data_IF_652408165751
#
_entry.id   IF_652408165751
#
_cell.length_a   1.000
_cell.length_b   1.000
_cell.length_c   1.000
_cell.angle_alpha   90.00
_cell.angle_beta   90.00
_cell.angle_gamma   90.00
#
_symmetry.space_group_name_H-M   'P 1'
#
loop_
_entity.id
_entity.type
_entity.pdbx_description
1 polymer ?
#
# COMPACT_ATOMS: atom_id res chain seq x y z
N UNK A 1 -9.16 0.18 25.25
CA UNK A 1 -8.67 0.71 24.42
C UNK A 1 -8.71 2.34 23.92
N UNK A 2 -7.36 2.49 24.59
CA UNK A 2 -6.85 4.22 24.84
C UNK A 2 -6.36 4.38 23.30
N UNK A 3 -6.87 5.56 22.72
CA UNK A 3 -5.66 6.58 21.83
C UNK A 3 -4.02 6.46 21.87
N UNK A 4 -3.63 5.85 23.05
CA UNK A 4 -1.75 5.92 23.37
C UNK A 4 -1.47 4.48 23.44
N UNK A 5 -2.48 3.56 23.35
CA UNK A 5 -1.88 2.33 23.78
C UNK A 5 -0.50 2.06 22.75
N UNK A 6 -0.50 1.55 21.35
CA UNK A 6 0.87 1.68 20.75
C UNK A 6 1.77 2.55 21.15
N UNK A 7 1.65 4.20 21.29
CA UNK A 7 2.99 4.89 21.43
C UNK A 7 2.99 4.17 22.65
N UNK A 8 2.74 4.52 23.78
CA UNK A 8 3.00 3.61 25.48
C UNK A 8 3.86 2.82 25.29
N UNK A 9 3.15 1.41 24.78
CA UNK A 9 4.04 0.39 24.91
C UNK A 9 5.76 -0.03 23.61
N UNK A 10 5.24 1.26 22.27
CA UNK A 10 6.66 1.19 22.27
C UNK A 10 7.82 2.40 22.83
N UNK A 11 7.39 3.11 23.32
CA UNK A 11 8.35 4.05 24.14
C UNK A 11 8.72 2.94 25.73
N UNK A 12 7.87 1.87 26.00
CA UNK A 12 8.50 1.10 27.14
C UNK A 12 9.31 0.32 26.91
N UNK A 13 9.50 -0.03 25.47
CA UNK A 13 10.84 -1.03 24.92
C UNK A 13 11.23 0.38 24.10
N UNK A 14 11.53 1.39 24.13
CA UNK A 14 12.88 2.17 24.43
C UNK A 14 12.78 2.94 23.03
N UNK A 15 11.49 2.70 22.18
CA UNK A 15 11.37 3.83 21.57
C UNK A 15 11.69 5.22 21.24
N UNK A 16 11.94 6.45 20.66
CA UNK A 16 11.29 7.39 21.08
C UNK A 16 10.25 8.12 20.11
N UNK A 17 9.45 9.13 20.74
CA UNK A 17 8.43 10.07 19.88
C UNK A 17 8.86 10.14 18.91
N UNK A 18 9.86 10.77 18.23
CA UNK A 18 10.28 10.55 17.35
C UNK A 18 10.55 10.37 15.85
N UNK A 19 10.80 8.87 16.93
CA UNK A 19 11.02 7.64 15.99
C UNK A 19 9.61 7.27 15.24
N UNK A 20 8.54 7.41 16.11
CA UNK A 20 7.02 6.76 15.87
C UNK A 20 6.87 7.48 15.20
N UNK A 21 6.73 9.23 15.24
CA UNK A 21 6.40 10.14 14.39
C UNK A 21 6.84 9.77 13.05
N UNK A 22 8.26 9.97 12.93
CA UNK A 22 9.03 9.29 11.49
C UNK A 22 8.37 8.33 11.19
N UNK A 23 7.98 6.94 11.55
CA UNK A 23 7.85 6.16 11.34
C UNK A 23 5.94 5.96 10.76
N UNK A 24 5.35 7.11 10.98
CA UNK A 24 3.98 7.45 10.89
C UNK A 24 2.57 6.65 11.73
N UNK A 25 3.31 5.96 12.67
CA UNK A 25 2.87 5.05 13.79
C UNK A 25 1.91 6.21 14.79
N UNK A 26 2.24 7.43 14.99
CA UNK A 26 1.27 8.60 15.93
C UNK A 26 1.00 9.51 15.10
N UNK A 27 -0.06 10.38 15.77
CA UNK A 27 0.37 11.90 14.94
C UNK A 27 0.02 12.72 15.96
N UNK A 28 1.01 13.76 16.01
CA UNK A 28 1.13 14.79 16.47
C UNK A 28 -0.24 16.32 15.95
N UNK A 29 -0.68 16.87 16.86
CA UNK A 29 -1.74 17.77 16.48
C UNK A 29 -1.28 18.97 17.22
N UNK A 30 -1.61 20.34 17.00
CA UNK A 30 -0.88 21.42 16.61
C UNK A 30 -0.77 21.83 18.29
N UNK A 31 -2.29 21.35 19.15
CA UNK A 31 -2.69 22.06 20.52
C UNK A 31 -2.90 20.92 21.30
N UNK A 32 -2.58 19.40 20.94
CA UNK A 32 -2.98 18.65 21.26
C UNK A 32 -1.63 17.47 22.18
N UNK A 33 -1.63 16.15 22.60
CA UNK A 33 -1.38 15.04 23.10
C UNK A 33 -0.95 14.37 21.75
N UNK A 34 0.26 13.46 21.80
CA UNK A 34 0.29 12.74 20.43
C UNK A 34 -0.48 11.40 20.93
N UNK A 35 -0.92 11.04 19.87
CA UNK A 35 -1.88 9.95 19.92
C UNK A 35 -1.84 8.17 18.87
N UNK A 36 -2.37 7.90 18.61
CA UNK A 36 -1.84 6.79 17.84
C UNK A 36 -3.06 6.88 16.42
N UNK A 37 -1.63 6.58 15.17
CA UNK A 37 -2.55 6.95 14.10
C UNK A 37 -3.47 6.39 13.80
N UNK A 38 -3.41 4.58 13.98
CA UNK A 38 -4.35 3.43 13.86
C UNK A 38 -4.79 3.01 14.89
N UNK A 39 -5.88 2.91 15.45
CA UNK A 39 -6.84 2.35 16.68
C UNK A 39 -8.34 2.20 16.01
N UNK A 40 -8.56 0.64 16.38
CA UNK A 40 -10.02 0.95 16.08
C UNK A 40 -10.16 0.03 14.82
N UNK A 41 -8.83 -0.76 13.57
CA UNK A 41 -8.80 -1.02 12.48
C UNK A 41 -8.09 -2.30 12.72
N UNK A 42 -8.63 -3.27 11.75
CA UNK A 42 -7.77 -4.06 11.17
C UNK A 42 -6.93 -3.78 10.40
N UNK A 43 -5.37 -4.37 10.55
CA UNK A 43 -4.39 -4.15 9.73
C UNK A 43 -3.61 -4.89 9.04
N UNK A 44 -3.09 -4.18 8.15
CA UNK A 44 -2.37 -4.41 6.75
C UNK A 44 -0.77 -4.49 6.39
N UNK A 45 -0.17 -5.25 7.09
CA UNK A 45 1.04 -4.74 6.86
C UNK A 45 1.71 -4.38 5.71
N UNK A 46 2.47 -3.52 5.20
CA UNK A 46 2.69 -2.71 3.79
C UNK A 46 4.35 -3.41 3.75
N UNK A 47 4.81 -4.32 2.79
CA UNK A 47 6.01 -4.71 2.64
C UNK A 47 6.59 -4.24 1.61
N UNK A 48 8.10 -3.90 1.20
CA UNK A 48 9.05 -3.32 0.31
C UNK A 48 9.47 -4.52 -0.46
N UNK A 49 9.90 -4.71 -1.89
CA UNK A 49 10.07 -5.73 -2.83
C UNK A 49 11.15 -6.48 -2.08
N UNK A 50 11.35 -6.90 -0.69
CA UNK A 50 12.71 -7.37 -0.31
C UNK A 50 11.90 -8.31 1.15
N UNK A 51 10.48 -7.56 1.38
CA UNK A 51 9.55 -8.12 2.52
C UNK A 51 9.74 -7.66 3.92
N UNK A 52 10.59 -6.39 3.86
CA UNK A 52 10.50 -5.48 5.00
C UNK A 52 9.41 -4.90 4.80
N UNK A 53 8.88 -4.77 6.37
CA UNK A 53 7.67 -4.07 6.46
C UNK A 53 7.95 -2.44 6.62
N UNK A 54 7.13 -2.03 5.65
CA UNK A 54 8.10 -0.30 5.64
C UNK A 54 6.50 0.96 6.06
N UNK A 55 5.45 0.09 6.32
CA UNK A 55 4.01 1.01 6.18
C UNK A 55 3.11 0.13 7.13
N UNK A 56 1.91 0.61 6.66
CA UNK A 56 0.28 -0.18 6.95
C UNK A 56 -0.64 0.55 6.71
N UNK A 57 -1.34 -0.28 6.43
CA UNK A 57 -2.89 -0.52 6.10
C UNK A 57 -3.44 -0.53 6.97
N UNK A 58 -5.30 0.32 7.20
CA UNK A 58 -5.82 0.13 8.08
C UNK A 58 -7.03 0.24 7.95
N UNK A 59 -8.07 -0.87 8.08
CA UNK A 59 -9.40 -0.80 7.46
C UNK A 59 -10.46 -0.35 8.74
N UNK A 60 -11.29 0.20 9.06
CA UNK A 60 -12.32 0.41 9.91
C UNK A 60 -13.05 -0.50 10.79
N UNK A 61 -13.30 -1.15 11.24
CA UNK A 61 -14.30 -2.01 11.72
C UNK A 61 -15.70 -1.70 12.47
N UNK A 62 -15.44 -0.57 12.80
CA UNK A 62 -16.58 -0.06 13.51
C UNK A 62 -16.00 1.46 13.86
N UNK A 63 -17.72 2.75 14.13
CA UNK A 63 -17.46 3.56 14.45
C UNK A 63 -17.21 4.76 13.43
N UNK A 64 -16.84 5.85 13.67
CA UNK A 64 -16.69 7.00 12.58
C UNK A 64 -15.30 7.57 12.08
N UNK A 65 -14.52 7.75 10.99
CA UNK A 65 -13.73 7.87 9.86
C UNK A 65 -14.01 7.41 8.65
N UNK A 66 -12.63 7.37 8.46
CA UNK A 66 -12.28 6.97 6.85
C UNK A 66 -12.26 5.42 6.83
N UNK A 67 -12.89 4.69 5.88
CA UNK A 67 -13.12 3.49 5.67
C UNK A 67 -11.56 2.75 5.90
N UNK A 68 -10.98 3.30 5.23
CA UNK A 68 -9.43 2.69 4.92
C UNK A 68 -8.56 4.00 5.09
N UNK A 69 -7.52 3.69 5.98
CA UNK A 69 -6.32 4.64 5.93
C UNK A 69 -5.23 4.12 5.93
N UNK A 70 -4.21 4.75 5.29
CA UNK A 70 -2.73 4.21 5.08
C UNK A 70 -1.64 4.82 5.98
N UNK A 71 -0.50 4.50 6.02
CA UNK A 71 0.62 5.09 6.84
C UNK A 71 0.72 6.79 5.53
N UNK A 72 1.14 7.57 6.22
CA UNK A 72 1.65 8.76 5.58
C UNK A 72 2.63 8.45 4.94
N UNK A 73 3.49 9.34 4.02
CA UNK A 73 4.14 9.68 3.45
C UNK A 73 5.39 9.94 4.44
N UNK A 74 6.50 8.71 4.64
CA UNK A 74 7.46 8.69 5.44
C UNK A 74 8.86 8.33 4.93
N UNK A 75 9.80 8.79 5.29
CA UNK A 75 11.44 8.33 5.70
C UNK A 75 11.64 6.89 4.83
N UNK A 76 10.64 5.52 5.06
CA UNK A 76 10.34 4.10 4.75
C UNK A 76 9.55 4.07 3.51
N UNK A 77 8.37 5.04 3.35
CA UNK A 77 7.30 4.59 3.10
C UNK A 77 6.91 5.62 1.68
N UNK A 78 6.98 5.41 0.57
CA UNK A 78 6.30 5.93 -0.43
C UNK A 78 5.30 5.73 -1.03
N UNK A 79 3.70 5.53 -1.10
CA UNK A 79 2.82 5.45 -1.59
C UNK A 79 2.98 5.51 -3.32
N UNK A 80 3.31 6.49 -3.85
CA UNK A 80 3.67 6.40 -5.19
C UNK A 80 4.59 5.22 -6.07
N UNK A 81 5.51 4.89 -4.90
CA UNK A 81 6.68 3.94 -5.36
C UNK A 81 6.16 2.80 -4.82
N UNK A 82 5.79 2.44 -4.03
CA UNK A 82 5.31 1.11 -3.71
C UNK A 82 3.65 0.20 -3.49
N UNK A 83 4.06 -1.27 -4.31
CA UNK A 83 2.71 -1.68 -4.32
C UNK A 83 2.18 -2.62 -3.61
N UNK A 84 1.38 -2.95 -2.80
CA UNK A 84 0.31 -3.87 -2.19
C UNK A 84 0.76 -4.91 -2.80
N UNK A 85 1.87 -6.18 -1.83
CA UNK A 85 2.05 -7.53 -2.00
C UNK A 85 2.83 -7.73 -3.24
N UNK A 86 3.25 -7.04 -3.67
CA UNK A 86 4.69 -7.05 -4.99
C UNK A 86 5.59 -7.98 -4.52
N UNK A 87 5.91 -8.28 -2.94
CA UNK A 87 6.91 -9.13 -2.62
C UNK A 87 6.58 -10.61 -2.75
N UNK A 88 5.24 -10.73 -2.17
CA UNK A 88 4.58 -12.35 -2.48
C UNK A 88 4.25 -12.68 -4.00
N UNK A 89 3.45 -11.23 -4.72
CA UNK A 89 3.39 -11.50 -6.15
C UNK A 89 4.84 -11.82 -7.22
N UNK A 90 6.00 -11.77 -6.88
CA UNK A 90 6.80 -11.42 -7.59
C UNK A 90 7.34 -12.67 -8.01
N UNK A 91 7.53 -13.96 -7.79
CA UNK A 91 7.58 -15.18 -8.05
C UNK A 91 6.28 -15.56 -9.09
N UNK A 92 5.61 -15.17 -9.05
CA UNK A 92 4.10 -15.66 -9.93
C UNK A 92 4.08 -14.85 -11.32
N UNK A 93 4.48 -13.05 -10.95
CA UNK A 93 4.65 -12.39 -12.07
C UNK A 93 5.83 -12.63 -12.57
N UNK A 94 6.86 -13.25 -12.61
CA UNK A 94 7.87 -13.67 -13.00
C UNK A 94 7.63 -14.80 -14.42
N UNK A 95 7.11 -16.04 -12.93
CA UNK A 95 6.46 -17.25 -13.94
C UNK A 95 5.45 -16.91 -15.30
N UNK A 96 4.63 -16.61 -14.90
CA UNK A 96 3.53 -16.32 -15.93
C UNK A 96 3.88 -15.10 -16.90
N UNK A 97 4.89 -13.81 -17.04
CA UNK A 97 5.12 -12.90 -17.50
C UNK A 97 4.10 -11.66 -17.42
N UNK A 98 3.16 -12.10 -16.61
CA UNK A 98 1.79 -11.42 -16.49
C UNK A 98 2.07 -10.32 -14.85
N UNK A 99 1.60 -9.56 -14.55
CA UNK A 99 1.11 -9.10 -13.28
C UNK A 99 -0.17 -8.05 -13.52
N UNK A 100 -0.92 -7.96 -12.71
CA UNK A 100 -2.36 -7.80 -12.58
C UNK A 100 -2.32 -6.54 -11.51
N UNK A 101 -2.92 -5.26 -11.63
CA UNK A 101 -3.26 -4.14 -10.85
C UNK A 101 -4.34 -4.24 -10.46
N UNK A 102 -4.54 -4.13 -9.10
CA UNK A 102 -6.19 -4.00 -8.61
C UNK A 102 -6.51 -2.71 -7.43
N UNK A 103 -7.11 -1.90 -7.25
CA UNK A 103 -7.12 -0.49 -6.58
C UNK A 103 -6.65 -0.75 -5.06
N UNK A 104 -7.06 -1.81 -4.12
CA UNK A 104 -7.28 -1.85 -2.89
C UNK A 104 -6.65 -3.18 -2.34
N UNK A 105 -5.77 -3.53 -1.40
CA UNK A 105 -5.24 -4.28 -1.18
C UNK A 105 -6.46 -5.46 -0.28
N UNK A 106 -7.58 -5.37 -0.49
CA UNK A 106 -8.68 -6.50 -0.23
C UNK A 106 -8.44 -7.23 -1.14
N UNK A 107 -8.73 -6.14 -2.47
CA UNK A 107 -8.84 -7.08 -4.04
C UNK A 107 -7.47 -7.89 -4.23
N UNK A 108 -6.54 -7.11 -3.89
CA UNK A 108 -5.31 -8.20 -4.25
C UNK A 108 -5.45 -9.41 -3.17
N UNK A 109 -5.52 -9.42 -1.51
CA UNK A 109 -5.90 -10.42 -0.84
C UNK A 109 -7.04 -11.68 -1.11
N UNK A 110 -7.71 -11.24 -1.68
CA UNK A 110 -9.09 -11.99 -2.23
C UNK A 110 -8.70 -12.55 -3.41
N UNK A 111 -7.88 -12.03 -4.44
CA UNK A 111 -7.12 -12.61 -5.38
C UNK A 111 -6.36 -13.83 -5.24
N UNK A 112 -5.45 -13.56 -4.06
CA UNK A 112 -4.22 -14.25 -4.17
C UNK A 112 -4.94 -15.67 -3.27
N UNK A 113 -6.10 -15.32 -2.74
CA UNK A 113 -7.08 -16.57 -1.76
C UNK A 113 -7.09 -17.09 -2.85
N UNK A 114 -7.73 -16.84 -3.80
CA UNK A 114 -8.36 -17.54 -5.04
C UNK A 114 -7.46 -18.11 -6.31
N UNK A 115 -5.88 -18.09 -6.37
CA UNK A 115 -5.31 -18.48 -6.32
C UNK A 115 -4.96 -17.73 -7.56
N UNK A 116 -4.70 -16.14 -7.61
CA UNK A 116 -3.85 -15.52 -8.64
C UNK A 116 -3.34 -14.21 -7.83
N UNK A 117 -1.95 -15.17 -7.62
CA UNK A 117 -1.23 -14.86 -7.10
C UNK A 117 0.15 -13.94 -7.84
N UNK A 118 -0.28 -13.25 -9.19
CA UNK A 118 0.29 -12.57 -9.39
C UNK A 118 -0.64 -11.06 -9.68
N UNK A 119 -1.26 -10.69 -8.84
CA UNK A 119 -1.73 -9.98 -8.32
C UNK A 119 -1.37 -8.97 -7.24
N UNK A 120 -1.27 -7.53 -7.79
CA UNK A 120 -0.81 -6.34 -6.82
C UNK A 120 -1.99 -5.14 -6.60
N UNK A 121 -1.87 -4.24 -5.46
CA UNK A 121 -2.67 -3.06 -5.57
C UNK A 121 -2.12 -2.02 -5.78
N UNK A 122 -2.47 -0.44 -5.81
CA UNK A 122 -2.10 0.12 -6.21
C UNK A 122 -2.51 1.34 -4.27
N UNK A 123 -3.20 0.87 -3.79
CA UNK A 123 -3.48 1.19 -2.27
C UNK A 123 -4.53 3.02 -2.26
N UNK A 124 -5.34 2.99 -3.16
CA UNK A 124 -6.47 3.88 -3.35
C UNK A 124 -5.48 5.30 -4.27
N UNK A 125 -4.58 5.00 -4.99
CA UNK A 125 -4.00 6.32 -5.37
C UNK A 125 -4.07 5.30 -7.32
N UNK A 126 -4.59 6.54 -8.00
CA UNK A 126 -4.06 6.64 -9.56
C UNK A 126 -2.58 5.34 -9.43
N UNK A 127 -2.31 4.22 -10.30
CA UNK A 127 -1.47 4.25 -10.91
C UNK A 127 -0.67 4.76 -11.02
N UNK A 128 1.07 4.88 -10.97
CA UNK A 128 2.09 5.67 -11.04
C UNK A 128 2.96 5.26 -12.06
N UNK A 129 3.76 5.63 -12.54
CA UNK A 129 4.88 5.31 -13.31
C UNK A 129 5.95 5.10 -12.79
N UNK A 130 6.17 4.89 -11.52
CA UNK A 130 7.26 4.55 -10.35
C UNK A 130 6.82 3.05 -10.66
N UNK A 131 5.45 2.64 -10.21
CA UNK A 131 4.55 1.64 -9.49
C UNK A 131 4.96 0.72 -10.96
N UNK A 132 4.49 0.97 -12.45
CA UNK A 132 4.80 0.34 -13.25
C UNK A 132 6.52 0.23 -14.07
N UNK A 133 7.57 0.87 -13.68
CA UNK A 133 8.76 0.75 -13.73
C UNK A 133 9.21 -0.38 -12.36
N UNK A 134 8.67 -0.61 -12.03
CA UNK A 134 8.88 -1.63 -10.50
C UNK A 134 8.44 -2.98 -11.06
N UNK A 135 7.22 -3.11 -11.67
CA UNK A 135 7.02 -4.45 -12.69
C UNK A 135 7.14 -4.89 -14.08
N UNK A 136 7.89 -3.55 -14.84
CA UNK A 136 8.47 -4.15 -15.87
C UNK A 136 9.90 -4.61 -15.50
N UNK A 137 10.64 -4.51 -14.24
CA UNK A 137 11.65 -5.48 -13.83
C UNK A 137 11.49 -7.26 -13.62
N UNK A 138 10.08 -7.17 -13.37
CA UNK A 138 9.18 -8.78 -13.26
C UNK A 138 8.68 -9.23 -14.25
N UNK A 139 7.79 -8.11 -15.62
CA UNK A 139 7.30 -8.93 -16.25
C UNK A 139 6.75 -8.08 -17.76
N UNK A 140 6.67 -8.25 -18.79
CA UNK A 140 6.82 -7.42 -20.02
C UNK A 140 5.17 -7.03 -20.33
N UNK A 141 3.85 -7.95 -19.80
CA UNK A 141 2.52 -8.05 -19.57
C UNK A 141 2.10 -7.25 -18.26
N UNK A 142 1.39 -5.95 -17.96
CA UNK A 142 0.69 -5.40 -16.97
C UNK A 142 -0.82 -5.69 -17.16
N UNK A 143 -1.91 -5.72 -16.50
CA UNK A 143 -3.17 -5.92 -16.86
C UNK A 143 -3.75 -5.03 -15.81
N UNK A 144 -4.21 -3.87 -15.97
CA UNK A 144 -5.32 -3.33 -15.26
C UNK A 144 -6.63 -3.53 -14.70
N UNK A 145 -7.04 -4.25 -13.42
CA UNK A 145 -7.93 -4.64 -13.30
C UNK A 145 -8.52 -3.84 -12.30
N UNK A 146 -9.42 -2.49 -12.80
CA UNK A 146 -9.43 -1.04 -11.71
C UNK A 146 -10.77 -0.97 -11.64
N UNK A 147 -11.79 -0.45 -10.89
CA UNK A 147 -12.76 -0.23 -10.63
C UNK A 147 -13.70 0.42 -11.68
N UNK A 148 -14.99 0.04 -12.28
CA UNK A 148 -15.71 0.82 -13.51
C UNK A 148 -16.21 1.80 -12.56
N UNK A 149 -15.41 2.86 -11.73
CA UNK A 149 -15.93 4.33 -11.61
C UNK A 149 -14.93 5.38 -12.31
N UNK A 150 -15.15 6.53 -12.19
CA UNK A 150 -14.77 7.13 -12.88
C UNK A 150 -13.53 8.02 -13.05
N UNK A 151 -12.96 7.38 -11.60
CA UNK A 151 -11.37 7.42 -11.31
C UNK A 151 -10.49 6.35 -11.42
N UNK A 152 -11.36 4.84 -11.60
CA UNK A 152 -10.46 3.57 -12.49
C UNK A 152 -10.69 3.91 -13.85
N UNK A 153 -11.65 4.62 -14.86
CA UNK A 153 -11.66 4.74 -16.21
C UNK A 153 -10.58 6.17 -16.32
N UNK A 154 -10.27 7.04 -15.59
CA UNK A 154 -9.10 7.75 -15.97
C UNK A 154 -7.74 7.18 -15.30
N UNK A 155 -7.73 6.42 -14.22
CA UNK A 155 -6.10 5.52 -13.93
C UNK A 155 -5.82 4.78 -15.47
N UNK A 156 -7.36 3.93 -16.36
CA UNK A 156 -6.99 3.00 -17.18
C UNK A 156 -6.63 3.87 -18.26
N UNK A 157 -7.01 5.01 -18.54
CA UNK A 157 -6.46 6.35 -19.29
C UNK A 157 -4.97 6.38 -19.15
N UNK A 158 -4.62 6.58 -18.13
CA UNK A 158 -3.57 6.76 -17.68
C UNK A 158 -2.42 5.88 -17.86
N UNK A 159 -2.90 4.73 -17.84
CA UNK A 159 -1.94 3.13 -17.61
C UNK A 159 -2.15 2.97 -19.65
N UNK A 160 -3.17 3.45 -20.32
CA UNK A 160 -2.59 3.68 -21.79
C UNK A 160 -1.29 4.23 -22.20
N UNK A 161 -1.37 5.74 -21.35
CA UNK A 161 -0.34 6.13 -21.37
C UNK A 161 1.21 5.63 -21.54
N UNK A 162 1.14 4.96 -20.04
CA UNK A 162 2.38 4.06 -20.04
C UNK A 162 2.84 2.89 -21.24
N UNK A 163 2.34 3.06 -22.24
CA UNK A 163 2.66 1.54 -23.25
C UNK A 163 4.20 2.08 -23.96
N UNK A 164 5.05 3.53 -24.15
CA UNK A 164 5.59 3.63 -24.21
C UNK A 164 6.66 3.34 -23.41
N UNK A 165 6.78 3.13 -22.17
CA UNK A 165 7.42 2.99 -20.79
C UNK A 165 7.45 1.30 -20.81
N UNK A 166 6.29 0.37 -21.20
CA UNK A 166 6.38 -0.81 -21.43
C UNK A 166 6.87 -1.62 -22.61
N UNK A 167 7.18 -0.25 -24.02
CA UNK A 167 8.03 -1.06 -24.85
C UNK A 167 9.51 -0.56 -24.91
N UNK A 168 9.75 0.10 -24.04
CA UNK A 168 11.31 0.80 -24.56
C UNK A 168 12.16 -0.08 -23.61
N UNK A 169 12.18 -1.28 -23.49
CA UNK A 169 12.82 -2.18 -22.79
C UNK A 169 13.44 -3.50 -23.36
#
# INVERSE_FOLDING_TARGET
NGRQQLRRHLMEKGYTEDELLAAGLIIKPDDGQTYDRFHGQLMFPIADARGRIIGFGGRLLAGSGPKYLNSPQTPLFDKSSHLYGLNLAAPAIRLNDSAIIVEGYMDAITAHQNGFTNVVASMGTSVTERQIISLKKLSRNVIFALDADSAGEEATRRGVGYENILEAG
#
